data_IF_496183554960
#
_entry.id   IF_496183554960
#
_cell.length_a   1.000
_cell.length_b   1.000
_cell.length_c   1.000
_cell.angle_alpha   90.00
_cell.angle_beta   90.00
_cell.angle_gamma   90.00
#
_symmetry.space_group_name_H-M   'P 1'
#
loop_
_entity.id
_entity.type
_entity.pdbx_description
1 polymer ?
#
# COMPACT_ATOMS: atom_id res chain seq x y z
N UNK A 1 -21.70 7.18 -59.42
CA UNK A 1 -23.03 7.33 -58.60
C UNK A 1 -22.66 8.95 -58.56
N UNK A 2 -23.29 9.81 -59.65
CA UNK A 2 -24.26 10.31 -59.83
C UNK A 2 -24.93 11.18 -58.72
N UNK A 3 -25.55 12.09 -58.26
CA UNK A 3 -25.95 13.27 -59.28
C UNK A 3 -26.62 14.08 -59.17
N UNK A 4 -26.58 15.27 -60.04
CA UNK A 4 -27.10 16.46 -60.70
C UNK A 4 -28.33 17.00 -59.12
N UNK A 5 -28.25 18.53 -59.09
CA UNK A 5 -27.95 19.13 -59.92
C UNK A 5 -29.95 20.01 -59.60
N UNK A 6 -29.87 21.49 -59.89
CA UNK A 6 -31.60 21.74 -59.86
C UNK A 6 -31.69 23.48 -60.17
N UNK A 7 -32.09 23.66 -60.89
CA UNK A 7 -32.48 25.02 -62.51
C UNK A 7 -33.74 24.96 -61.54
N UNK A 8 -34.11 26.44 -61.25
CA UNK A 8 -35.25 26.70 -61.05
C UNK A 8 -35.83 27.94 -62.12
N UNK A 9 -36.08 28.35 -63.02
CA UNK A 9 -37.18 28.95 -63.72
C UNK A 9 -37.93 29.38 -63.07
N UNK A 10 -38.83 30.37 -62.68
CA UNK A 10 -39.40 31.52 -63.60
C UNK A 10 -39.79 32.81 -62.56
N UNK A 11 -40.00 33.70 -62.85
CA UNK A 11 -40.54 35.25 -62.96
C UNK A 11 -40.65 36.23 -63.98
N UNK A 12 -41.92 36.05 -64.93
CA UNK A 12 -42.33 36.85 -66.07
C UNK A 12 -42.74 38.21 -65.55
N UNK A 13 -41.74 39.42 -65.79
CA UNK A 13 -43.15 40.34 -65.55
C UNK A 13 -42.43 41.59 -66.88
N UNK A 14 -43.61 42.53 -67.68
CA UNK A 14 -43.65 43.23 -68.57
C UNK A 14 -43.07 43.99 -67.89
N UNK A 15 -42.03 45.21 -68.87
CA UNK A 15 -41.54 46.35 -68.11
C UNK A 15 -42.56 47.81 -68.35
N UNK A 16 -42.61 48.33 -67.17
CA UNK A 16 -43.27 49.96 -67.47
C UNK A 16 -42.82 51.05 -67.92
N UNK A 17 -43.40 51.16 -68.52
CA UNK A 17 -42.83 52.81 -70.07
C UNK A 17 -42.37 53.84 -68.87
N UNK A 18 -41.52 54.11 -68.80
CA UNK A 18 -41.06 55.36 -68.23
C UNK A 18 -40.99 56.81 -69.21
N UNK A 19 -41.10 57.85 -69.10
CA UNK A 19 -41.19 58.79 -70.10
C UNK A 19 -39.93 59.14 -70.33
N UNK A 20 -39.92 60.59 -71.30
CA UNK A 20 -38.31 60.72 -71.74
C UNK A 20 -37.72 61.55 -71.08
N UNK A 21 -36.03 61.28 -69.93
CA UNK A 21 -35.54 61.93 -69.54
C UNK A 21 -34.57 63.43 -70.91
N UNK A 22 -34.33 64.51 -70.70
CA UNK A 22 -34.11 65.51 -71.52
C UNK A 22 -32.51 64.97 -72.06
N UNK A 23 -32.01 65.05 -73.30
CA UNK A 23 -30.71 65.42 -73.69
C UNK A 23 -30.16 66.51 -73.27
N UNK A 24 -28.75 66.67 -72.19
CA UNK A 24 -28.22 67.27 -72.16
C UNK A 24 -27.01 66.78 -71.45
N UNK A 25 -25.62 66.26 -71.97
CA UNK A 25 -24.50 67.12 -71.95
C UNK A 25 -23.13 66.55 -73.15
N UNK A 26 -22.65 66.69 -73.64
CA UNK A 26 -21.24 66.70 -73.72
C UNK A 26 -20.14 65.93 -72.54
N UNK A 27 -20.48 64.75 -72.87
CA UNK A 27 -19.42 63.50 -71.89
C UNK A 27 -18.22 63.45 -73.00
N UNK A 28 -16.97 63.90 -72.72
CA UNK A 28 -16.25 63.31 -73.48
C UNK A 28 -15.81 61.91 -73.27
N UNK A 29 -15.92 61.37 -74.46
CA UNK A 29 -15.83 59.85 -74.16
C UNK A 29 -14.12 59.77 -74.05
N UNK A 30 -13.48 59.55 -73.08
CA UNK A 30 -11.91 59.71 -72.67
C UNK A 30 -11.55 58.38 -73.80
N UNK A 31 -11.45 58.69 -75.70
CA UNK A 31 -11.37 57.21 -76.29
C UNK A 31 -10.01 56.86 -76.13
N UNK A 32 -9.40 55.65 -75.57
CA UNK A 32 -8.87 54.85 -75.38
C UNK A 32 -7.75 55.10 -76.51
N UNK A 33 -8.28 55.45 -77.72
CA UNK A 33 -7.81 55.81 -78.75
C UNK A 33 -6.36 57.21 -79.22
N UNK A 34 -7.37 57.89 -78.63
CA UNK A 34 -6.85 58.83 -77.81
C UNK A 34 -5.65 59.05 -76.75
N UNK A 35 -5.99 58.66 -75.62
CA UNK A 35 -4.79 58.11 -74.95
C UNK A 35 -3.24 56.96 -75.39
N UNK A 36 -3.94 56.00 -76.83
CA UNK A 36 -3.12 55.65 -77.65
C UNK A 36 -2.04 56.77 -77.79
N UNK A 37 -2.44 57.71 -78.47
CA UNK A 37 -2.11 59.06 -79.49
C UNK A 37 -1.23 59.50 -78.74
N UNK A 38 -1.65 59.86 -77.31
CA UNK A 38 -0.67 60.66 -76.74
C UNK A 38 0.54 59.69 -75.84
N UNK A 39 0.71 58.58 -75.50
CA UNK A 39 1.78 57.41 -75.17
C UNK A 39 2.96 57.48 -76.52
N UNK A 40 1.88 57.58 -78.10
CA UNK A 40 2.76 57.08 -79.23
C UNK A 40 3.32 58.78 -79.32
N UNK A 41 3.06 59.88 -79.84
CA UNK A 41 3.76 61.01 -79.31
C UNK A 41 4.47 61.45 -77.97
N UNK A 42 4.34 60.77 -76.96
CA UNK A 42 5.45 61.01 -76.60
C UNK A 42 6.46 60.16 -75.87
N UNK A 43 6.42 59.11 -76.55
CA UNK A 43 7.40 57.74 -76.73
C UNK A 43 8.67 57.73 -76.39
N UNK A 44 9.20 58.92 -76.36
CA UNK A 44 10.81 59.55 -76.01
C UNK A 44 10.62 59.74 -74.53
N UNK A 45 9.49 60.24 -73.96
CA UNK A 45 9.39 60.84 -72.40
C UNK A 45 9.15 59.00 -71.99
N UNK A 46 7.94 58.54 -72.53
CA UNK A 46 8.22 56.89 -71.47
C UNK A 46 9.00 55.93 -71.44
N UNK A 47 9.81 56.15 -73.00
CA UNK A 47 11.21 55.32 -72.40
C UNK A 47 12.50 55.72 -71.78
N UNK A 48 12.56 56.96 -71.76
CA UNK A 48 13.70 57.69 -70.97
C UNK A 48 13.47 57.41 -69.30
N UNK A 49 12.07 57.78 -68.59
CA UNK A 49 11.92 57.34 -68.16
C UNK A 49 11.50 55.98 -67.61
N UNK A 50 11.41 54.90 -68.14
CA UNK A 50 11.63 53.63 -67.65
C UNK A 50 13.06 53.19 -67.92
N UNK A 51 13.53 53.51 -69.11
CA UNK A 51 15.47 53.50 -68.84
C UNK A 51 16.22 53.92 -67.53
N UNK A 52 15.57 54.95 -67.01
CA UNK A 52 16.39 55.69 -66.20
C UNK A 52 15.65 54.91 -64.78
N UNK A 53 14.65 54.28 -64.08
CA UNK A 53 13.72 53.49 -63.49
C UNK A 53 14.87 51.87 -63.07
N UNK A 54 14.67 51.50 -64.89
CA UNK A 54 15.38 50.15 -64.52
C UNK A 54 16.90 50.06 -64.73
N UNK A 55 17.66 51.54 -64.77
CA UNK A 55 19.41 51.89 -64.14
C UNK A 55 19.10 51.89 -62.89
N UNK A 56 18.22 52.52 -62.14
CA UNK A 56 18.16 52.60 -60.55
C UNK A 56 18.09 51.80 -59.80
N UNK A 57 17.27 50.97 -60.06
CA UNK A 57 17.06 49.35 -60.03
C UNK A 57 18.15 48.53 -59.82
N UNK A 58 18.88 48.24 -61.04
CA UNK A 58 19.81 47.66 -61.36
C UNK A 58 20.98 48.24 -60.67
N UNK A 59 21.37 48.97 -60.60
CA UNK A 59 21.88 50.40 -59.70
C UNK A 59 22.24 49.82 -58.17
N UNK A 60 20.98 50.03 -57.80
CA UNK A 60 20.74 49.18 -56.06
C UNK A 60 20.47 47.85 -56.18
N UNK A 61 20.36 47.11 -56.91
CA UNK A 61 20.46 45.27 -56.75
C UNK A 61 22.23 45.11 -57.37
N UNK A 62 22.86 45.59 -57.32
CA UNK A 62 24.21 45.78 -57.32
C UNK A 62 25.21 46.03 -55.94
N UNK A 63 24.13 47.36 -55.30
CA UNK A 63 24.87 48.15 -54.52
C UNK A 63 24.38 47.25 -52.90
N UNK A 64 23.85 46.50 -52.94
CA UNK A 64 23.07 44.94 -52.14
C UNK A 64 23.75 44.55 -51.45
N UNK A 65 24.42 44.43 -50.00
CA UNK A 65 25.14 43.19 -49.61
C UNK A 65 24.38 42.35 -49.66
N UNK A 66 25.45 40.94 -49.81
CA UNK A 66 24.71 39.70 -49.65
C UNK A 66 25.01 39.08 -48.05
N UNK A 67 24.15 38.77 -47.23
CA UNK A 67 24.27 38.99 -45.87
C UNK A 67 24.30 36.88 -45.77
N UNK A 68 25.10 35.84 -45.17
CA UNK A 68 25.10 35.38 -44.46
C UNK A 68 24.66 34.74 -43.50
N UNK A 69 23.75 33.49 -43.15
CA UNK A 69 23.27 32.86 -42.07
C UNK A 69 24.27 32.13 -41.42
N UNK A 70 25.05 32.64 -40.58
CA UNK A 70 25.91 31.89 -39.78
C UNK A 70 25.22 30.98 -38.55
N UNK A 71 25.19 29.53 -38.49
CA UNK A 71 24.57 28.67 -38.05
C UNK A 71 25.60 27.88 -36.87
N UNK A 72 25.11 27.31 -35.74
CA UNK A 72 25.76 26.48 -35.14
C UNK A 72 24.82 25.73 -33.80
N UNK A 73 24.92 24.03 -33.90
CA UNK A 73 23.68 23.56 -33.32
C UNK A 73 24.41 22.85 -31.70
N UNK A 74 24.13 23.12 -30.56
CA UNK A 74 24.57 22.37 -29.72
C UNK A 74 22.98 21.27 -29.09
N UNK A 75 24.00 20.07 -29.20
CA UNK A 75 23.12 18.98 -28.36
C UNK A 75 23.06 19.36 -26.69
N UNK A 76 22.11 19.91 -25.78
CA UNK A 76 21.73 19.84 -24.19
C UNK A 76 22.17 18.40 -23.57
N UNK A 77 22.93 18.28 -23.09
CA UNK A 77 23.13 17.14 -22.55
C UNK A 77 21.97 16.26 -21.53
N UNK A 78 21.88 15.64 -21.12
CA UNK A 78 20.39 14.65 -20.02
C UNK A 78 21.37 13.94 -19.34
N UNK A 79 20.87 13.56 -18.09
CA UNK A 79 20.97 12.74 -17.45
C UNK A 79 19.29 11.80 -16.99
N UNK A 80 19.12 10.50 -16.64
CA UNK A 80 17.88 9.97 -16.11
C UNK A 80 17.50 10.24 -14.85
N UNK A 81 15.82 10.51 -14.71
CA UNK A 81 15.44 10.56 -13.15
C UNK A 81 15.47 9.10 -12.99
N UNK A 82 15.11 9.19 -11.38
CA UNK A 82 14.54 7.98 -10.80
C UNK A 82 13.92 6.97 -11.08
N UNK A 83 13.03 7.32 -12.34
CA UNK A 83 12.11 6.44 -13.10
C UNK A 83 12.99 6.26 -14.74
N UNK A 84 14.01 6.54 -14.98
CA UNK A 84 14.79 6.41 -16.12
C UNK A 84 14.50 7.34 -17.57
N UNK A 85 13.41 8.63 -17.12
CA UNK A 85 13.14 9.36 -17.52
C UNK A 85 14.01 10.06 -17.89
N UNK A 86 14.50 10.52 -19.34
CA UNK A 86 15.79 11.63 -19.97
C UNK A 86 15.48 13.03 -19.44
N UNK A 87 16.36 13.50 -18.60
CA UNK A 87 15.89 15.05 -18.02
C UNK A 87 17.24 15.50 -18.59
N UNK A 88 16.74 17.11 -18.87
CA UNK A 88 18.02 17.86 -19.04
C UNK A 88 18.60 18.28 -18.10
N UNK A 89 19.98 18.13 -18.43
CA UNK A 89 20.97 18.55 -17.15
C UNK A 89 20.28 20.22 -17.02
N UNK A 90 19.89 20.84 -17.54
CA UNK A 90 19.13 22.25 -17.32
C UNK A 90 17.99 22.30 -18.18
N UNK A 91 16.74 23.01 -17.91
CA UNK A 91 15.83 23.48 -18.17
C UNK A 91 16.11 23.96 -19.58
N UNK A 92 15.52 24.16 -20.54
CA UNK A 92 15.64 24.73 -21.71
C UNK A 92 14.95 26.02 -21.84
N UNK A 93 14.07 26.14 -21.02
CA UNK A 93 14.14 28.02 -20.74
C UNK A 93 15.14 28.85 -20.04
N UNK A 94 15.60 28.08 -19.40
CA UNK A 94 16.87 28.26 -17.99
C UNK A 94 18.57 28.56 -19.23
N UNK A 95 18.06 27.37 -19.73
CA UNK A 95 19.68 27.64 -21.07
C UNK A 95 19.58 28.58 -21.81
N UNK A 96 18.29 29.15 -22.82
CA UNK A 96 18.27 29.82 -23.78
C UNK A 96 17.96 31.35 -22.76
N UNK A 97 17.82 31.33 -21.34
CA UNK A 97 17.70 32.69 -20.71
C UNK A 97 18.94 32.82 -20.36
N UNK A 98 19.96 31.97 -19.98
CA UNK A 98 21.42 31.68 -19.30
C UNK A 98 21.87 32.39 -20.55
N UNK A 99 22.47 31.98 -21.75
CA UNK A 99 22.61 31.69 -23.01
C UNK A 99 22.33 33.33 -23.55
N UNK A 100 21.33 34.19 -23.80
CA UNK A 100 21.09 35.48 -23.86
C UNK A 100 21.25 36.22 -23.03
N UNK A 101 21.54 36.01 -22.13
CA UNK A 101 21.42 36.97 -20.72
C UNK A 101 22.78 37.37 -20.51
N UNK A 102 23.24 36.17 -20.74
CA UNK A 102 24.93 36.23 -19.77
C UNK A 102 26.28 35.31 -20.92
N UNK A 103 25.89 34.36 -21.28
CA UNK A 103 27.01 33.69 -22.11
C UNK A 103 26.99 34.64 -23.76
N UNK A 104 26.35 35.40 -23.84
CA UNK A 104 26.00 36.28 -25.65
C UNK A 104 27.29 37.36 -24.86
N UNK A 105 26.72 38.08 -24.26
CA UNK A 105 27.31 39.06 -23.44
C UNK A 105 29.12 38.64 -23.35
N UNK A 106 29.35 37.52 -22.69
CA UNK A 106 30.57 36.88 -22.09
C UNK A 106 31.08 37.13 -23.21
N UNK A 107 30.91 36.20 -23.92
CA UNK A 107 31.41 36.06 -25.61
C UNK A 107 31.92 37.17 -26.15
N UNK A 108 30.73 38.06 -26.42
CA UNK A 108 31.33 39.28 -26.92
C UNK A 108 32.50 40.40 -26.17
N UNK A 109 32.18 40.13 -25.18
CA UNK A 109 33.34 40.86 -24.53
C UNK A 109 34.51 40.16 -24.54
N UNK A 110 34.82 38.94 -24.72
CA UNK A 110 35.99 38.16 -24.69
C UNK A 110 36.50 38.23 -26.44
N UNK A 111 35.70 38.33 -27.39
CA UNK A 111 36.18 38.35 -28.94
C UNK A 111 36.61 40.23 -29.30
N UNK A 112 36.37 41.02 -28.45
CA UNK A 112 36.08 42.17 -28.90
C UNK A 112 37.62 42.95 -27.79
N UNK A 113 38.18 42.25 -26.90
CA UNK A 113 39.26 42.53 -26.35
C UNK A 113 40.34 41.74 -27.27
N UNK A 114 40.05 40.62 -27.91
CA UNK A 114 41.12 39.75 -28.66
C UNK A 114 40.97 40.43 -30.04
N UNK A 115 40.42 41.52 -30.19
CA UNK A 115 40.81 42.00 -31.47
C UNK A 115 41.01 43.38 -31.48
N UNK A 116 42.18 43.51 -32.09
CA UNK A 116 43.41 45.38 -31.62
C UNK A 116 42.75 46.23 -32.94
N UNK A 117 41.53 45.49 -33.22
CA UNK A 117 40.75 46.84 -35.19
C UNK A 117 40.01 47.11 -34.19
N UNK A 118 39.54 48.76 -34.45
CA UNK A 118 38.16 49.10 -34.17
C UNK A 118 37.07 48.47 -35.06
N UNK A 119 35.97 47.34 -34.89
CA UNK A 119 35.30 46.81 -35.51
C UNK A 119 33.72 47.92 -35.04
N UNK A 120 33.19 48.04 -36.00
CA UNK A 120 32.03 49.20 -35.95
C UNK A 120 30.94 48.28 -35.27
N UNK A 121 30.67 47.13 -35.11
CA UNK A 121 29.15 46.43 -34.82
C UNK A 121 30.10 44.76 -34.82
N UNK A 122 29.69 44.43 -33.84
CA UNK A 122 29.78 42.67 -33.58
C UNK A 122 28.38 42.27 -34.16
N UNK A 123 28.29 40.87 -34.89
CA UNK A 123 27.00 40.13 -35.21
C UNK A 123 26.14 40.25 -34.03
N UNK A 124 25.13 40.16 -34.55
CA UNK A 124 23.97 40.17 -33.37
C UNK A 124 23.70 38.33 -33.16
N UNK A 125 23.98 37.78 -32.09
CA UNK A 125 24.01 36.81 -32.01
C UNK A 125 22.09 36.17 -31.62
N UNK A 126 21.11 35.73 -32.18
CA UNK A 126 20.11 35.20 -31.95
C UNK A 126 19.87 33.80 -31.40
N UNK A 127 19.72 33.30 -29.95
CA UNK A 127 19.56 32.25 -29.84
C UNK A 127 17.99 31.69 -29.71
N UNK A 128 17.98 30.18 -30.46
CA UNK A 128 16.46 29.58 -30.14
C UNK A 128 16.71 28.51 -29.85
N UNK A 129 15.74 27.94 -29.15
CA UNK A 129 15.42 26.26 -28.78
C UNK A 129 14.96 25.33 -30.37
N UNK A 130 15.12 25.14 -30.66
CA UNK A 130 14.31 23.86 -31.51
C UNK A 130 13.17 23.15 -31.70
N UNK A 131 12.22 23.24 -31.94
CA UNK A 131 11.01 22.66 -31.56
C UNK A 131 11.30 21.16 -31.46
N UNK A 132 10.28 20.17 -29.96
CA UNK A 132 10.66 19.12 -29.79
C UNK A 132 12.16 18.43 -30.21
N UNK A 133 12.91 19.49 -30.15
CA UNK A 133 14.30 18.86 -29.83
C UNK A 133 15.28 18.91 -28.78
N UNK A 134 16.00 18.49 -28.62
CA UNK A 134 17.18 18.68 -27.44
C UNK A 134 18.10 19.78 -28.05
N UNK A 135 18.19 20.65 -29.51
CA UNK A 135 19.07 21.56 -29.97
C UNK A 135 18.82 23.05 -29.75
N UNK A 136 20.00 23.70 -29.26
CA UNK A 136 20.50 25.33 -28.77
C UNK A 136 20.93 25.13 -30.44
N UNK A 137 19.96 26.34 -30.98
CA UNK A 137 20.36 26.94 -32.55
C UNK A 137 20.68 28.27 -32.07
N UNK A 138 22.29 28.01 -32.64
CA UNK A 138 22.63 29.53 -32.50
C UNK A 138 22.62 30.43 -33.90
N UNK A 139 22.38 31.43 -34.09
CA UNK A 139 21.99 32.03 -35.74
C UNK A 139 22.55 33.83 -35.79
N UNK A 140 23.52 33.51 -36.54
CA UNK A 140 24.16 35.21 -36.54
C UNK A 140 24.03 35.43 -38.17
N UNK A 141 23.89 36.64 -38.47
CA UNK A 141 23.56 37.68 -39.68
C UNK A 141 25.44 37.92 -40.00
N UNK A 142 26.00 37.51 -40.99
CA UNK A 142 27.25 37.91 -41.09
C UNK A 142 27.25 38.44 -42.78
N UNK A 143 27.96 40.06 -42.39
CA UNK A 143 28.66 40.09 -44.07
C UNK A 143 29.99 38.91 -44.92
N UNK A 144 29.28 38.91 -45.83
CA UNK A 144 30.55 38.39 -46.99
C UNK A 144 32.28 38.32 -46.68
N UNK A 145 32.35 38.94 -45.47
CA UNK A 145 34.04 39.17 -45.36
C UNK A 145 34.25 38.32 -44.61
N UNK A 146 35.39 37.62 -45.09
CA UNK A 146 36.48 37.01 -44.45
C UNK A 146 36.57 37.30 -42.91
N UNK A 147 37.07 38.34 -42.58
CA UNK A 147 36.73 39.04 -41.36
C UNK A 147 35.67 39.20 -40.81
N UNK A 148 34.38 39.17 -40.92
CA UNK A 148 33.34 39.07 -40.59
C UNK A 148 32.73 37.40 -39.73
N UNK A 149 33.47 36.84 -40.50
CA UNK A 149 33.00 35.01 -40.63
C UNK A 149 33.88 34.51 -39.83
N UNK A 150 35.20 35.04 -39.57
CA UNK A 150 35.93 34.35 -38.53
C UNK A 150 35.69 35.00 -37.07
N UNK A 151 35.03 36.34 -37.17
CA UNK A 151 34.70 36.77 -35.62
C UNK A 151 33.51 36.08 -35.22
N UNK A 152 32.64 35.82 -36.35
CA UNK A 152 31.11 35.37 -35.88
C UNK A 152 31.45 33.81 -35.51
N UNK A 153 32.22 33.36 -36.17
CA UNK A 153 32.97 31.84 -36.09
C UNK A 153 33.06 31.63 -34.37
N UNK A 154 34.21 32.69 -34.16
CA UNK A 154 34.90 33.29 -32.80
C UNK A 154 34.06 33.20 -31.80
N UNK A 155 32.99 34.27 -32.13
CA UNK A 155 32.12 34.27 -31.01
C UNK A 155 30.93 33.09 -30.81
N UNK A 156 30.35 32.43 -31.46
CA UNK A 156 29.92 30.99 -31.50
C UNK A 156 30.64 30.35 -30.86
N UNK A 157 31.98 30.52 -30.88
CA UNK A 157 32.68 28.99 -30.53
C UNK A 157 32.82 29.14 -29.22
N UNK A 158 33.28 30.65 -28.31
CA UNK A 158 32.98 31.27 -27.06
C UNK A 158 31.87 31.11 -26.27
N UNK A 159 30.39 31.40 -26.90
CA UNK A 159 29.49 30.80 -26.59
C UNK A 159 29.22 29.62 -26.27
N UNK A 160 29.43 28.19 -26.77
CA UNK A 160 29.47 27.02 -26.94
C UNK A 160 30.43 26.57 -25.77
N UNK A 161 31.72 27.47 -25.60
CA UNK A 161 32.49 26.65 -24.72
C UNK A 161 32.34 26.74 -23.48
N UNK A 162 31.45 28.20 -23.11
CA UNK A 162 31.30 28.78 -21.79
C UNK A 162 29.62 27.94 -21.41
N UNK A 163 29.23 27.47 -22.48
CA UNK A 163 28.26 26.85 -22.10
C UNK A 163 28.64 25.02 -21.65
N UNK A 164 29.33 24.72 -22.67
CA UNK A 164 29.70 23.52 -22.49
C UNK A 164 30.57 22.57 -20.86
N UNK A 165 31.79 24.16 -20.26
CA UNK A 165 32.49 24.47 -19.10
C UNK A 165 31.01 24.06 -18.29
N UNK A 166 30.35 25.30 -18.27
CA UNK A 166 29.12 25.32 -16.99
C UNK A 166 28.38 24.04 -17.27
N UNK A 167 27.79 23.43 -18.10
CA UNK A 167 27.33 21.97 -18.43
C UNK A 167 28.26 21.10 -17.48
N UNK A 168 29.36 20.97 -17.98
CA UNK A 168 30.24 20.17 -17.62
C UNK A 168 30.71 19.71 -15.69
N UNK A 169 30.47 21.61 -15.53
CA UNK A 169 30.49 21.64 -13.59
C UNK A 169 29.57 21.05 -13.42
N UNK A 170 27.89 20.96 -13.81
CA UNK A 170 26.83 20.43 -13.35
C UNK A 170 26.77 18.86 -13.39
N UNK A 171 27.44 18.44 -14.59
CA UNK A 171 27.45 17.00 -14.31
C UNK A 171 28.32 16.48 -13.47
N UNK A 172 29.31 17.12 -13.11
CA UNK A 172 30.74 16.52 -12.04
C UNK A 172 30.20 16.95 -10.63
N UNK A 173 29.26 17.67 -10.57
CA UNK A 173 28.15 17.76 -9.64
C UNK A 173 27.65 16.89 -8.85
N UNK A 174 26.13 16.63 -9.98
CA UNK A 174 25.77 15.33 -10.02
C UNK A 174 26.34 14.07 -10.05
N UNK A 175 27.30 13.74 -10.98
CA UNK A 175 28.11 12.60 -10.74
C UNK A 175 28.81 12.24 -9.19
N UNK A 176 29.36 13.45 -8.79
CA UNK A 176 29.61 13.23 -7.19
C UNK A 176 28.22 12.99 -6.33
N UNK A 177 27.93 13.52 -6.27
CA UNK A 177 26.25 13.00 -5.43
C UNK A 177 25.83 11.75 -5.64
N UNK A 178 25.74 11.14 -6.65
CA UNK A 178 25.63 10.11 -7.31
C UNK A 178 26.60 8.88 -6.72
N UNK A 179 27.99 9.28 -6.47
CA UNK A 179 29.15 7.91 -6.55
C UNK A 179 28.71 8.19 -5.01
N UNK A 180 28.94 9.72 -4.13
CA UNK A 180 28.31 9.54 -2.58
C UNK A 180 27.12 8.75 -2.00
N UNK A 181 26.16 8.53 -3.16
CA UNK A 181 24.62 8.16 -2.96
C UNK A 181 24.96 6.69 -2.90
N UNK A 182 25.43 6.46 -3.96
CA UNK A 182 25.95 4.90 -4.15
C UNK A 182 26.73 4.26 -3.35
N UNK A 183 27.80 4.80 -2.52
CA UNK A 183 29.07 4.24 -1.43
C UNK A 183 27.94 4.56 -0.09
N UNK A 184 27.19 5.50 0.48
CA UNK A 184 26.67 4.90 1.34
C UNK A 184 25.65 3.52 1.63
N UNK A 185 25.21 3.27 0.36
CA UNK A 185 24.03 2.14 -0.31
C UNK A 185 24.99 1.27 0.05
N UNK A 186 26.01 1.22 -0.69
CA UNK A 186 26.90 -0.06 -0.54
C UNK A 186 27.34 -0.42 0.89
N UNK A 187 28.03 0.09 1.75
CA UNK A 187 28.15 0.96 3.19
C UNK A 187 26.80 -0.02 4.17
N UNK A 188 25.75 0.61 3.46
CA UNK A 188 24.43 0.12 4.15
C UNK A 188 23.86 -1.32 3.83
N UNK A 189 24.37 -2.12 2.76
CA UNK A 189 24.31 -3.16 2.52
C UNK A 189 25.29 -4.11 2.76
N UNK A 190 26.30 -3.75 3.27
CA UNK A 190 27.96 -4.59 3.96
C UNK A 190 27.30 -5.09 5.18
N UNK A 191 26.59 -4.03 6.25
CA UNK A 191 26.20 -3.65 7.07
C UNK A 191 25.21 -4.92 7.57
N UNK A 192 24.28 -4.48 6.81
CA UNK A 192 23.59 -5.55 6.42
C UNK A 192 23.68 -6.91 6.59
N UNK A 193 24.91 -6.85 5.19
CA UNK A 193 25.21 -8.53 4.78
C UNK A 193 26.09 -9.05 5.78
N UNK A 194 26.88 -8.49 6.81
CA UNK A 194 27.79 -8.55 7.93
C UNK A 194 27.04 -9.99 9.00
N UNK A 195 25.81 -9.61 8.94
CA UNK A 195 25.12 -11.26 9.54
C UNK A 195 25.00 -11.06 10.77
N UNK A 196 25.77 -10.62 11.96
CA UNK A 196 26.60 -10.73 13.43
C UNK A 196 24.85 -10.36 13.50
N UNK A 197 24.61 -9.26 13.79
CA UNK A 197 23.18 -8.81 14.35
C UNK A 197 21.91 -9.68 14.39
N UNK A 198 21.70 -10.30 13.19
CA UNK A 198 20.48 -11.05 12.66
C UNK A 198 21.12 -12.27 13.03
N UNK A 199 22.51 -12.64 13.39
CA UNK A 199 22.43 -14.49 13.84
C UNK A 199 22.65 -14.11 15.31
N UNK A 200 22.93 -13.19 15.87
CA UNK A 200 22.90 -13.08 17.57
C UNK A 200 20.98 -13.39 17.67
N UNK A 201 20.38 -12.44 17.18
CA UNK A 201 18.95 -12.70 17.35
C UNK A 201 18.31 -13.22 17.16
N UNK A 202 18.90 -14.47 16.07
CA UNK A 202 17.97 -15.57 15.27
C UNK A 202 18.64 -16.60 16.75
N UNK A 203 19.86 -16.38 16.66
CA UNK A 203 20.58 -17.07 18.08
C UNK A 203 19.71 -17.04 19.47
N UNK A 204 18.86 -16.30 19.62
CA UNK A 204 18.44 -16.10 21.16
C UNK A 204 16.95 -16.56 20.33
N UNK A 205 16.69 -16.06 19.74
CA UNK A 205 14.99 -16.81 19.39
C UNK A 205 15.16 -18.29 19.42
N UNK A 206 16.15 -18.68 18.30
CA UNK A 206 16.17 -20.25 18.43
C UNK A 206 16.30 -20.95 19.94
N UNK A 207 17.16 -20.38 20.50
CA UNK A 207 17.43 -21.23 22.20
C UNK A 207 15.93 -20.70 23.13
N UNK A 208 15.62 -19.69 22.28
CA UNK A 208 13.56 -19.57 23.01
C UNK A 208 12.99 -20.54 22.95
N UNK A 209 12.61 -20.70 21.54
CA UNK A 209 12.32 -21.63 20.73
C UNK A 209 12.63 -22.94 21.45
N UNK A 210 13.32 -23.90 21.22
CA UNK A 210 14.38 -24.70 21.80
C UNK A 210 13.66 -24.83 23.12
N UNK A 211 14.21 -24.37 24.33
CA UNK A 211 13.50 -24.28 25.44
C UNK A 211 12.06 -24.47 25.71
N UNK A 212 10.84 -23.45 24.93
CA UNK A 212 9.60 -23.93 24.97
C UNK A 212 9.33 -25.56 24.12
N UNK A 213 9.95 -26.17 22.84
CA UNK A 213 9.98 -27.28 22.32
C UNK A 213 10.23 -28.35 23.28
N UNK A 214 11.49 -28.20 24.03
CA UNK A 214 11.88 -29.15 25.23
C UNK A 214 10.29 -29.14 26.56
N UNK A 215 9.86 -27.74 26.98
CA UNK A 215 8.82 -28.16 27.79
C UNK A 215 7.87 -28.63 27.01
N UNK A 216 7.25 -28.15 25.68
CA UNK A 216 6.57 -28.93 24.73
C UNK A 216 6.83 -30.57 24.88
N UNK A 217 7.71 -30.84 24.86
CA UNK A 217 7.92 -32.51 24.48
C UNK A 217 7.93 -33.08 25.73
N UNK A 218 8.32 -32.72 26.78
CA UNK A 218 8.16 -32.77 28.65
C UNK A 218 6.70 -32.93 29.02
N UNK A 219 5.88 -31.76 28.51
CA UNK A 219 4.27 -31.88 28.74
C UNK A 219 3.44 -33.04 27.82
N UNK A 220 3.98 -33.09 26.43
CA UNK A 220 3.29 -34.47 25.56
C UNK A 220 3.88 -35.42 25.65
N UNK A 221 4.47 -36.29 26.56
CA UNK A 221 5.29 -37.38 26.92
C UNK A 221 3.77 -37.96 27.58
N UNK A 222 3.95 -38.98 27.06
CA UNK A 222 2.60 -40.03 26.94
C UNK A 222 2.80 -41.06 28.57
N UNK A 223 4.20 -41.17 28.61
CA UNK A 223 4.56 -41.77 29.85
C UNK A 223 4.73 -41.33 31.37
N UNK A 224 4.95 -40.15 31.32
CA UNK A 224 4.44 -39.22 32.35
C UNK A 224 3.44 -38.83 32.55
N UNK A 225 2.28 -38.92 31.66
CA UNK A 225 0.96 -38.52 31.58
C UNK A 225 0.19 -39.95 32.31
N UNK A 226 0.81 -40.80 31.81
CA UNK A 226 -0.19 -42.00 32.21
C UNK A 226 0.61 -42.44 33.86
N UNK A 227 1.49 -42.05 34.35
CA UNK A 227 2.04 -42.54 35.42
C UNK A 227 0.79 -41.65 36.81
N UNK A 228 1.16 -40.37 36.04
CA UNK A 228 0.32 -39.21 36.96
C UNK A 228 -1.33 -39.98 36.84
N UNK A 229 -1.91 -40.22 35.43
CA UNK A 229 -2.93 -40.61 35.53
C UNK A 229 -3.15 -41.86 36.19
N UNK A 230 -2.62 -42.95 36.22
CA UNK A 230 -1.90 -44.00 37.22
C UNK A 230 -2.64 -43.95 38.31
N UNK A 231 -1.24 -42.80 38.86
CA UNK A 231 -1.93 -42.57 40.39
C UNK A 231 -2.91 -41.94 40.63
N UNK A 232 -3.64 -40.81 40.53
CA UNK A 232 -4.80 -40.66 40.39
C UNK A 232 -6.12 -41.56 40.31
N UNK A 233 -6.17 -42.44 39.30
CA UNK A 233 -6.92 -43.54 39.10
C UNK A 233 -6.89 -44.46 40.65
N UNK A 234 -5.95 -44.64 40.67
CA UNK A 234 -5.24 -45.67 42.36
C UNK A 234 -6.04 -44.62 43.55
N UNK A 235 -5.78 -43.45 43.73
CA UNK A 235 -6.56 -42.63 44.41
C UNK A 235 -8.12 -42.69 44.74
N UNK A 236 -8.98 -42.59 43.42
CA UNK A 236 -10.21 -43.01 43.02
C UNK A 236 -10.19 -44.02 43.69
N UNK A 237 -10.02 -45.63 43.01
CA UNK A 237 -10.18 -47.05 43.28
C UNK A 237 -10.10 -46.63 44.34
N UNK A 238 -9.35 -45.82 45.64
CA UNK A 238 -9.14 -46.36 46.96
C UNK A 238 -10.36 -46.13 47.95
N UNK A 239 -10.37 -44.47 47.19
CA UNK A 239 -11.74 -43.70 47.85
C UNK A 239 -13.13 -44.37 47.55
N UNK A 240 -13.04 -45.12 46.60
CA UNK A 240 -14.29 -45.24 46.17
C UNK A 240 -14.71 -47.24 46.46
N UNK A 241 -13.43 -47.93 46.96
CA UNK A 241 -13.69 -49.23 48.02
C UNK A 241 -14.07 -48.98 49.29
N UNK A 242 -13.70 -48.14 49.72
CA UNK A 242 -14.01 -47.46 51.33
C UNK A 242 -15.05 -46.97 51.30
N UNK A 243 -15.96 -46.09 50.08
CA UNK A 243 -16.75 -46.09 50.08
C UNK A 243 -18.17 -47.22 50.08
N UNK A 244 -18.01 -48.35 49.50
CA UNK A 244 -18.29 -49.51 49.09
C UNK A 244 -18.47 -49.97 50.51
N UNK A 245 -17.17 -50.34 51.28
CA UNK A 245 -17.30 -50.91 52.53
C UNK A 245 -17.96 -50.29 53.83
N UNK A 246 -18.07 -48.93 53.52
CA UNK A 246 -18.88 -48.24 54.78
C UNK A 246 -20.63 -48.65 54.25
N UNK A 247 -21.16 -48.54 53.21
CA UNK A 247 -21.86 -49.13 52.38
C UNK A 247 -22.73 -50.26 52.56
N UNK A 248 -21.69 -50.94 52.46
CA UNK A 248 -21.89 -52.59 53.16
C UNK A 248 -22.10 -52.53 54.76
N UNK A 249 -21.56 -52.28 55.21
CA UNK A 249 -21.90 -51.95 56.97
C UNK A 249 -23.08 -51.38 57.23
N UNK A 250 -23.69 -50.15 56.04
CA UNK A 250 -24.94 -49.65 56.69
C UNK A 250 -26.03 -50.12 56.04
N UNK A 251 -25.73 -51.23 55.08
CA UNK A 251 -26.48 -52.12 54.82
C UNK A 251 -26.90 -52.99 55.55
N UNK A 252 -25.67 -53.63 56.39
CA UNK A 252 -25.70 -54.27 56.95
C UNK A 252 -26.44 -54.21 58.65
N UNK A 253 -26.14 -53.08 59.17
CA UNK A 253 -26.60 -52.44 60.09
C UNK A 253 -27.89 -52.42 60.60
N UNK A 254 -28.52 -51.78 58.70
CA UNK A 254 -30.19 -51.95 58.78
C UNK A 254 -31.00 -52.91 58.64
N UNK A 255 -30.14 -54.12 58.02
CA UNK A 255 -30.96 -55.46 58.44
C UNK A 255 -31.09 -56.01 59.30
N UNK A 256 -30.12 -55.49 60.47
CA UNK A 256 -30.10 -55.87 61.91
C UNK A 256 -30.70 -55.10 62.50
N UNK A 257 -31.15 -53.91 62.16
CA UNK A 257 -32.29 -52.70 62.87
C UNK A 257 -33.91 -53.37 62.20
N UNK A 258 -33.86 -53.94 61.25
CA UNK A 258 -35.53 -54.46 60.99
C UNK A 258 -35.34 -55.93 61.75
N UNK A 259 -34.69 -56.56 61.45
CA UNK A 259 -34.64 -58.02 62.31
C UNK A 259 -34.67 -57.71 64.01
N UNK A 260 -35.37 -56.67 64.68
CA UNK A 260 -35.22 -56.27 65.81
C UNK A 260 -36.84 -56.16 66.01
N UNK A 261 -37.67 -55.82 65.25
CA UNK A 261 -39.24 -56.18 64.85
C UNK A 261 -39.41 -57.91 65.41
N UNK A 262 -38.58 -58.56 64.40
CA UNK A 262 -39.08 -60.08 64.97
C UNK A 262 -38.53 -60.27 66.17
N UNK A 263 -37.39 -60.30 66.76
CA UNK A 263 -36.95 -60.98 67.53
C UNK A 263 -38.49 -60.15 68.81
N UNK A 264 -38.75 -58.82 68.95
CA UNK A 264 -39.70 -58.35 69.81
C UNK A 264 -40.87 -58.95 69.31
N UNK A 265 -41.14 -59.32 68.90
CA UNK A 265 -42.63 -60.52 68.60
C UNK A 265 -42.49 -61.80 68.73
N UNK A 266 -41.46 -62.25 69.17
CA UNK A 266 -40.38 -63.75 69.30
C UNK A 266 -40.79 -63.43 70.84
N UNK A 267 -40.06 -62.48 71.48
CA UNK A 267 -39.94 -62.19 73.11
C UNK A 267 -41.63 -62.07 73.52
N UNK A 268 -42.23 -61.15 72.87
CA UNK A 268 -43.56 -60.73 73.43
C UNK A 268 -44.21 -62.27 73.30
N UNK A 269 -44.86 -62.94 72.64
CA UNK A 269 -45.40 -64.34 72.20
C UNK A 269 -44.57 -65.41 73.74
N UNK A 270 -43.28 -65.06 73.74
CA UNK A 270 -42.32 -65.90 74.73
C UNK A 270 -42.61 -65.65 76.41
N UNK A 271 -43.04 -64.25 76.44
CA UNK A 271 -43.46 -63.44 77.24
C UNK A 271 -45.15 -63.97 77.66
N UNK A 272 -45.98 -63.89 76.68
CA UNK A 272 -47.03 -64.54 77.53
C UNK A 272 -47.64 -65.57 77.35
N UNK A 273 -46.37 -66.69 76.67
CA UNK A 273 -46.44 -68.01 77.07
C UNK A 273 -46.12 -68.30 78.75
N UNK A 274 -44.96 -67.62 79.27
CA UNK A 274 -44.31 -67.54 80.59
C UNK A 274 -45.40 -67.28 81.59
N UNK A 275 -45.91 -65.91 81.39
CA UNK A 275 -47.10 -65.50 81.87
C UNK A 275 -48.36 -66.65 82.26
N UNK A 276 -48.78 -66.96 81.03
CA UNK A 276 -49.59 -68.22 80.85
C UNK A 276 -49.36 -69.32 82.42
N UNK A 277 -48.06 -69.74 81.67
CA UNK A 277 -47.91 -71.24 82.42
C UNK A 277 -47.70 -70.34 84.20
N UNK A 278 -46.93 -69.24 84.32
CA UNK A 278 -46.71 -68.76 85.97
C UNK A 278 -48.63 -68.52 86.42
N UNK A 279 -49.41 -67.89 85.45
CA UNK A 279 -50.83 -67.74 86.49
C UNK A 279 -50.97 -69.62 86.47
N UNK A 280 -51.00 -70.66 85.41
CA UNK A 280 -51.34 -71.81 85.64
C UNK A 280 -50.81 -72.32 86.99
N UNK A 281 -49.65 -72.29 86.96
CA UNK A 281 -49.04 -72.78 88.55
C UNK A 281 -49.35 -72.33 89.83
N UNK A 282 -49.77 -71.14 89.59
CA UNK A 282 -50.92 -70.02 91.01
C UNK A 282 -51.71 -70.94 91.15
N UNK A 283 -53.00 -70.99 90.22
CA UNK A 283 -54.13 -71.59 90.15
C UNK A 283 -53.80 -72.92 90.91
N UNK A 284 -53.16 -73.91 90.25
CA UNK A 284 -52.21 -75.17 90.61
C UNK A 284 -52.05 -74.92 92.44
N UNK A 285 -51.23 -74.27 92.78
CA UNK A 285 -50.62 -73.99 94.13
C UNK A 285 -52.22 -73.53 94.89
N UNK A 286 -53.32 -72.70 94.76
CA UNK A 286 -54.21 -72.43 94.80
C UNK A 286 -55.17 -73.95 95.23
N UNK A 287 -55.30 -74.52 93.94
CA UNK A 287 -56.04 -75.31 94.30
C UNK A 287 -55.60 -76.74 95.31
N UNK A 288 -54.40 -76.80 95.44
CA UNK A 288 -53.84 -77.53 96.86
C UNK A 288 -54.16 -77.23 97.93
N UNK A 289 -54.21 -75.59 97.93
CA UNK A 289 -54.68 -75.02 99.16
C UNK A 289 -56.07 -74.89 99.75
N UNK A 290 -56.49 -75.30 98.57
CA UNK A 290 -58.26 -75.19 98.83
C UNK A 290 -58.65 -76.84 99.08
N UNK A 291 -58.03 -78.17 98.31
CA UNK A 291 -58.17 -79.52 98.72
C UNK A 291 -57.79 -79.83 99.95
N UNK A 292 -57.51 -79.33 101.02
CA UNK A 292 -57.18 -79.40 102.39
C UNK A 292 -57.29 -80.48 102.90
N UNK A 293 -56.44 -81.33 102.47
CA UNK A 293 -55.36 -82.55 103.66
C UNK A 293 -54.55 -81.75 104.16
N UNK A 294 -55.30 -81.95 106.16
CA UNK A 294 -54.42 -81.02 107.09
C UNK A 294 -53.40 -82.21 107.54
N UNK A 295 -52.18 -81.92 107.23
CA UNK A 295 -51.30 -82.49 108.29
C UNK A 295 -50.11 -83.80 107.19
N UNK A 296 -50.43 -84.32 106.03
CA UNK A 296 -49.64 -84.89 105.19
C UNK A 296 -48.15 -84.93 104.59
N UNK A 297 -47.22 -84.67 104.66
CA UNK A 297 -45.74 -84.56 103.85
C UNK A 297 -45.95 -84.60 102.56
N UNK A 298 -47.04 -85.07 102.13
CA UNK A 298 -46.94 -85.46 100.65
C UNK A 298 -47.30 -83.85 100.01
N UNK A 299 -48.43 -83.01 101.07
CA UNK A 299 -48.44 -81.72 100.59
C UNK A 299 -47.76 -80.73 100.77
N UNK A 300 -47.15 -80.45 101.40
CA UNK A 300 -45.43 -79.98 101.61
C UNK A 300 -44.84 -80.13 100.88
N UNK A 301 -44.65 -81.38 100.28
CA UNK A 301 -43.98 -81.90 99.35
C UNK A 301 -44.60 -81.09 97.32
N UNK A 302 -45.36 -81.15 97.95
CA UNK A 302 -46.11 -80.63 96.52
C UNK A 302 -46.16 -78.83 96.51
N UNK A 303 -46.27 -78.30 97.39
CA UNK A 303 -46.23 -76.82 97.48
C UNK A 303 -44.52 -76.47 97.34
N UNK A 304 -43.84 -77.10 97.67
CA UNK A 304 -42.50 -76.69 97.72
C UNK A 304 -41.74 -77.02 96.30
N UNK A 305 -42.56 -78.14 95.57
CA UNK A 305 -42.20 -78.34 93.84
C UNK A 305 -43.14 -77.03 93.25
N UNK A 306 -43.94 -76.74 93.62
CA UNK A 306 -44.76 -75.49 92.97
C UNK A 306 -44.26 -74.38 93.14
N UNK A 307 -43.48 -74.28 94.62
CA UNK A 307 -43.16 -73.00 94.65
C UNK A 307 -41.83 -72.68 93.93
N UNK A 308 -41.27 -73.68 93.61
CA UNK A 308 -39.89 -73.61 93.08
C UNK A 308 -39.84 -73.72 91.30
N UNK A 309 -41.74 -74.12 90.89
CA UNK A 309 -41.65 -74.12 89.52
C UNK A 309 -42.48 -72.38 89.66
N UNK A 310 -42.94 -72.04 90.18
CA UNK A 310 -43.49 -70.00 90.44
C UNK A 310 -42.24 -69.50 90.18
N UNK A 311 -40.81 -69.79 91.05
CA UNK A 311 -40.15 -68.99 91.43
C UNK A 311 -38.85 -69.43 89.67
N UNK A 312 -39.13 -70.52 89.38
CA UNK A 312 -38.58 -70.33 87.92
C UNK A 312 -39.19 -69.64 87.22
N UNK A 313 -40.63 -69.65 86.64
CA UNK A 313 -41.43 -68.98 85.71
C UNK A 313 -41.49 -67.63 85.97
N UNK A 314 -41.36 -67.14 87.59
CA UNK A 314 -41.15 -65.53 87.76
C UNK A 314 -39.80 -65.18 87.21
N UNK A 315 -38.80 -66.16 87.50
CA UNK A 315 -37.63 -65.68 86.71
C UNK A 315 -37.11 -65.06 85.43
N UNK A 316 -38.69 -66.33 84.74
CA UNK A 316 -38.62 -66.35 82.97
C UNK A 316 -39.38 -65.18 82.68
N UNK A 317 -40.52 -64.53 83.46
CA UNK A 317 -41.08 -63.23 83.16
C UNK A 317 -40.60 -62.15 83.01
N UNK A 318 -39.37 -62.39 84.36
CA UNK A 318 -38.76 -61.02 84.72
C UNK A 318 -37.19 -60.71 83.58
N UNK A 319 -36.88 -61.98 83.37
CA UNK A 319 -35.58 -61.87 81.98
C UNK A 319 -36.64 -61.43 80.77
N UNK A 320 -37.77 -62.07 80.24
CA UNK A 320 -38.42 -61.95 79.38
C UNK A 320 -38.89 -60.53 79.38
N UNK A 321 -39.12 -59.61 79.98
CA UNK A 321 -39.37 -58.36 80.65
C UNK A 321 -38.49 -57.26 80.47
N UNK A 322 -37.49 -57.47 80.76
CA UNK A 322 -36.76 -56.85 80.93
C UNK A 322 -35.65 -56.96 79.44
N UNK A 323 -35.49 -58.13 78.72
CA UNK A 323 -35.47 -58.19 77.49
C UNK A 323 -35.75 -57.37 76.60
N UNK A 324 -37.20 -57.48 76.91
CA UNK A 324 -38.62 -56.48 75.67
C UNK A 324 -38.55 -55.30 76.13
N UNK A 325 -38.34 -54.53 77.18
CA UNK A 325 -38.39 -53.44 78.29
C UNK A 325 -37.44 -52.79 77.82
N UNK A 326 -35.97 -53.03 78.41
CA UNK A 326 -34.75 -52.24 78.65
C UNK A 326 -34.35 -52.75 77.14
N UNK A 327 -33.59 -54.80 77.26
CA UNK A 327 -32.63 -54.50 76.02
C UNK A 327 -32.91 -54.18 74.81
N UNK A 328 -34.12 -54.68 74.27
CA UNK A 328 -34.33 -54.06 72.87
C UNK A 328 -34.59 -52.95 72.76
N UNK A 329 -34.75 -51.83 73.46
CA UNK A 329 -34.62 -50.38 73.38
C UNK A 329 -33.53 -49.97 73.28
N UNK A 330 -32.58 -49.92 73.89
CA UNK A 330 -31.27 -49.80 74.18
C UNK A 330 -30.28 -50.32 72.78
N UNK A 331 -30.56 -51.80 72.92
CA UNK A 331 -29.50 -52.51 71.66
C UNK A 331 -30.27 -51.26 70.52
N UNK A 332 -31.17 -51.12 69.90
CA UNK A 332 -32.03 -50.59 69.00
C UNK A 332 -31.68 -48.85 68.82
N UNK A 333 -31.50 -48.09 70.15
CA UNK A 333 -30.84 -46.63 70.52
C UNK A 333 -29.31 -46.78 69.85
N UNK A 334 -28.53 -47.81 70.16
CA UNK A 334 -27.35 -47.90 70.09
C UNK A 334 -27.21 -48.09 68.40
N UNK A 335 -28.03 -49.00 67.79
CA UNK A 335 -28.00 -49.31 66.30
C UNK A 335 -28.34 -47.89 65.85
N UNK A 336 -29.34 -46.97 66.03
CA UNK A 336 -29.64 -45.88 65.34
C UNK A 336 -28.39 -44.90 65.78
N UNK A 337 -27.76 -44.80 66.43
CA UNK A 337 -26.77 -43.97 67.06
C UNK A 337 -25.47 -44.41 65.82
N UNK A 338 -25.15 -45.86 65.73
CA UNK A 338 -24.30 -46.14 64.78
C UNK A 338 -24.59 -45.56 63.31
N UNK A 339 -26.05 -46.12 63.29
CA UNK A 339 -26.46 -45.76 61.53
C UNK A 339 -26.47 -44.19 61.37
N UNK A 340 -26.57 -42.98 62.17
CA UNK A 340 -26.14 -41.67 62.02
C UNK A 340 -24.83 -41.48 61.83
N UNK A 341 -24.02 -42.35 62.50
CA UNK A 341 -22.49 -41.82 61.93
C UNK A 341 -22.13 -42.58 60.85
N UNK A 342 -22.26 -43.75 60.22
CA UNK A 342 -22.12 -44.19 58.97
C UNK A 342 -22.54 -43.60 57.78
N UNK A 343 -24.06 -42.81 58.44
CA UNK A 343 -24.55 -42.23 56.97
C UNK A 343 -23.65 -40.71 57.18
N UNK A 344 -23.11 -40.14 58.00
CA UNK A 344 -21.97 -39.34 58.30
C UNK A 344 -21.14 -39.44 57.65
N UNK A 345 -20.20 -40.69 57.16
CA UNK A 345 -19.06 -41.19 56.67
C UNK A 345 -19.21 -41.47 55.61
N UNK A 346 -20.55 -41.71 55.37
CA UNK A 346 -20.86 -41.88 53.75
C UNK A 346 -20.93 -40.76 53.22
N UNK A 347 -21.41 -39.47 53.63
CA UNK A 347 -21.49 -38.66 53.25
C UNK A 347 -20.02 -38.00 52.95
N UNK A 348 -19.20 -38.16 53.63
CA UNK A 348 -17.97 -37.22 53.41
C UNK A 348 -17.18 -37.95 52.94
N UNK A 349 -17.09 -39.75 52.95
CA UNK A 349 -16.73 -40.47 51.41
C UNK A 349 -17.26 -40.17 50.26
N UNK A 350 -18.23 -39.75 50.02
CA UNK A 350 -18.53 -39.48 48.55
C UNK A 350 -18.51 -38.03 48.19
N UNK A 351 -18.02 -37.16 48.99
CA UNK A 351 -17.52 -36.02 48.31
C UNK A 351 -15.90 -36.21 48.59
N UNK A 352 -15.06 -36.94 48.98
CA UNK A 352 -13.76 -37.50 48.73
C UNK A 352 -13.47 -38.36 47.11
N UNK A 353 -14.59 -39.04 46.72
CA UNK A 353 -14.67 -39.62 45.69
C UNK A 353 -14.88 -38.27 44.42
N UNK A 354 -15.61 -37.89 44.89
CA UNK A 354 -15.87 -36.28 44.18
C UNK A 354 -15.17 -35.52 43.65
N UNK A 355 -13.66 -35.49 44.72
CA UNK A 355 -12.79 -34.83 44.13
C UNK A 355 -12.03 -35.30 44.16
N UNK A 356 -11.91 -36.73 43.91
CA UNK A 356 -10.50 -37.36 43.23
C UNK A 356 -11.36 -37.29 41.99
N UNK A 357 -12.65 -37.54 41.63
CA UNK A 357 -12.83 -37.44 39.95
C UNK A 357 -12.66 -36.01 39.52
N UNK A 358 -12.62 -35.18 40.58
CA UNK A 358 -11.97 -33.88 39.85
C UNK A 358 -10.96 -33.78 39.45
N UNK A 359 -10.60 -34.06 40.46
CA UNK A 359 -8.64 -33.90 40.49
C UNK A 359 -8.08 -34.77 38.78
N UNK A 360 -9.14 -35.48 38.68
CA UNK A 360 -8.17 -36.71 37.31
C UNK A 360 -8.79 -35.77 35.90
N UNK A 361 -9.93 -35.18 35.98
CA UNK A 361 -10.64 -34.15 34.66
C UNK A 361 -9.70 -33.09 35.41
N UNK A 362 -9.25 -32.29 36.04
CA UNK A 362 -8.81 -31.25 36.00
C UNK A 362 -7.15 -31.16 35.46
N UNK A 363 -6.91 -32.41 36.32
CA UNK A 363 -4.85 -32.90 35.51
C UNK A 363 -5.36 -32.62 33.69
N UNK A 364 -6.16 -33.54 33.29
CA UNK A 364 -6.31 -33.77 31.53
C UNK A 364 -6.40 -32.58 31.46
N UNK A 365 -7.48 -31.59 31.35
CA UNK A 365 -7.86 -30.44 30.87
C UNK A 365 -6.67 -29.31 31.09
N UNK A 366 -6.21 -29.00 32.21
CA UNK A 366 -5.31 -28.26 32.64
C UNK A 366 -3.63 -28.59 31.58
N UNK A 367 -3.54 -29.72 31.84
CA UNK A 367 -2.50 -30.66 30.72
C UNK A 367 -2.67 -30.37 29.47
N UNK A 368 -3.69 -30.28 28.84
CA UNK A 368 -4.10 -30.12 27.36
C UNK A 368 -3.73 -28.26 27.01
N UNK A 369 -4.65 -27.56 27.71
CA UNK A 369 -4.46 -26.45 28.05
C UNK A 369 -2.94 -25.65 27.92
N UNK A 370 -2.09 -26.08 28.52
CA UNK A 370 -0.96 -25.77 28.73
C UNK A 370 0.02 -26.40 27.44
N UNK A 371 -0.48 -27.59 27.05
CA UNK A 371 0.36 -27.98 25.91
C UNK A 371 -0.38 -26.91 24.68
N UNK A 372 -1.75 -26.97 24.43
CA UNK A 372 -2.08 -25.66 23.02
C UNK A 372 -1.35 -24.30 23.80
N UNK A 373 -1.44 -23.71 25.19
CA UNK A 373 0.03 -22.69 25.51
C UNK A 373 0.68 -22.59 24.74
N UNK A 374 1.65 -23.65 24.63
CA UNK A 374 3.35 -23.70 24.62
C UNK A 374 3.31 -23.75 23.19
N UNK A 375 2.30 -24.55 22.86
CA UNK A 375 2.54 -24.81 21.56
C UNK A 375 2.39 -23.27 20.78
N UNK A 376 1.22 -22.76 20.80
CA UNK A 376 0.98 -21.49 20.90
C UNK A 376 2.26 -20.65 20.73
N UNK A 377 2.80 -20.38 21.69
CA UNK A 377 4.36 -20.12 22.18
C UNK A 377 5.54 -20.35 21.30
N UNK A 378 5.65 -21.59 21.14
CA UNK A 378 6.48 -21.97 19.82
C UNK A 378 6.05 -21.43 18.54
N UNK A 379 5.14 -22.20 18.02
CA UNK A 379 4.61 -21.29 16.82
C UNK A 379 4.57 -19.56 16.62
N UNK A 380 4.64 -19.02 17.74
CA UNK A 380 4.86 -17.44 17.70
C UNK A 380 5.97 -16.92 17.16
N UNK A 381 7.09 -17.99 18.37
CA UNK A 381 8.51 -17.67 18.07
C UNK A 381 8.95 -17.95 16.33
N UNK A 382 8.58 -18.96 15.97
CA UNK A 382 8.70 -19.58 14.66
C UNK A 382 8.09 -18.46 13.74
N UNK A 383 7.01 -17.83 13.77
CA UNK A 383 6.76 -16.58 12.80
C UNK A 383 7.89 -15.44 13.08
N UNK A 384 8.22 -15.27 14.13
CA UNK A 384 9.00 -13.90 14.49
C UNK A 384 10.56 -14.11 14.02
N UNK A 385 11.01 -15.50 13.77
CA UNK A 385 11.93 -16.08 13.07
C UNK A 385 11.84 -16.19 11.54
N UNK A 386 11.09 -16.19 11.13
CA UNK A 386 10.58 -16.23 10.26
C UNK A 386 10.37 -14.82 9.22
N UNK A 387 9.26 -13.75 9.84
CA UNK A 387 9.30 -12.62 9.46
C UNK A 387 10.62 -11.29 9.76
N UNK A 388 11.44 -12.56 10.70
CA UNK A 388 12.66 -11.45 11.08
C UNK A 388 13.50 -12.06 9.49
N UNK A 389 14.01 -13.17 9.31
CA UNK A 389 14.38 -13.46 8.08
C UNK A 389 13.88 -12.81 6.88
N UNK A 390 12.62 -12.74 6.48
CA UNK A 390 12.65 -12.17 5.80
C UNK A 390 12.38 -10.55 5.60
N UNK A 391 12.42 -9.83 6.57
CA UNK A 391 12.68 -8.67 6.40
C UNK A 391 14.12 -8.53 6.53
N UNK A 392 14.91 -9.08 6.44
CA UNK A 392 16.52 -9.30 6.26
C UNK A 392 16.88 -9.44 4.85
N UNK A 393 15.92 -10.26 4.23
CA UNK A 393 16.32 -10.56 2.72
C UNK A 393 15.53 -9.78 2.11
N UNK A 394 14.28 -8.96 2.17
CA UNK A 394 13.66 -7.95 1.87
C UNK A 394 14.37 -6.69 1.50
N UNK A 395 14.88 -5.99 2.71
CA UNK A 395 16.23 -5.40 2.96
C UNK A 395 17.00 -5.28 2.24
N UNK A 396 18.25 -6.28 1.92
CA UNK A 396 19.03 -6.70 0.90
C UNK A 396 18.60 -6.34 -0.55
N UNK A 397 17.27 -6.89 -1.61
CA UNK A 397 16.64 -6.94 -2.22
C UNK A 397 16.76 -5.14 -2.25
N UNK A 398 16.14 -4.64 -1.59
CA UNK A 398 15.61 -3.15 -1.79
C UNK A 398 17.30 -2.33 -2.01
N UNK A 399 18.02 -2.38 -0.88
CA UNK A 399 19.51 -1.69 -1.38
C UNK A 399 19.92 -2.44 -2.40
N UNK A 400 20.16 -3.26 -2.99
CA UNK A 400 20.64 -4.51 -4.22
C UNK A 400 19.85 -3.21 -5.55
N UNK A 401 18.54 -3.00 -5.60
CA UNK A 401 18.00 -2.41 -6.65
C UNK A 401 18.36 -1.07 -6.74
N UNK A 402 18.12 0.09 -5.36
CA UNK A 402 18.54 0.80 -5.11
C UNK A 402 20.13 1.39 -5.71
N UNK A 403 20.98 0.80 -5.39
CA UNK A 403 22.20 0.69 -5.99
C UNK A 403 22.25 0.34 -7.37
N UNK A 404 22.01 -0.34 -8.06
CA UNK A 404 21.33 -0.96 -9.50
C UNK A 404 20.72 0.29 -10.47
N UNK A 405 19.75 0.93 -9.36
CA UNK A 405 19.32 2.18 -9.92
C UNK A 405 19.94 3.35 -10.29
N UNK A 406 20.96 3.37 -9.31
CA UNK A 406 21.78 4.39 -8.71
C UNK A 406 22.89 4.30 -10.40
N UNK A 407 23.54 2.81 -10.03
CA UNK A 407 24.38 2.94 -11.99
C UNK A 407 24.02 3.04 -12.65
N UNK A 408 22.47 2.26 -12.96
CA UNK A 408 21.87 2.90 -13.91
C UNK A 408 21.64 4.59 -14.55
N UNK A 409 21.70 5.24 -13.09
CA UNK A 409 22.09 6.90 -13.92
C UNK A 409 23.17 7.27 -14.01
N UNK A 410 24.27 6.58 -13.44
CA UNK A 410 25.49 6.62 -13.33
C UNK A 410 26.01 6.75 -14.91
N UNK A 411 25.82 5.58 -15.64
CA UNK A 411 25.78 5.67 -16.97
C UNK A 411 25.49 5.75 -17.97
N UNK A 412 24.24 6.47 -17.33
CA UNK A 412 23.48 7.10 -19.03
C UNK A 412 23.19 8.40 -18.66
N UNK A 413 24.15 8.97 -17.99
CA UNK A 413 24.84 10.90 -17.94
C UNK A 413 25.21 10.78 -19.29
N UNK A 414 24.94 12.14 -19.86
CA UNK A 414 25.48 12.44 -21.08
C UNK A 414 25.91 13.57 -21.42
N UNK A 415 27.30 14.44 -21.65
CA UNK A 415 27.59 15.68 -21.48
C UNK A 415 27.13 16.22 -23.12
N UNK A 416 27.04 17.54 -22.49
CA UNK A 416 26.14 18.42 -23.62
C UNK A 416 27.77 18.46 -25.06
N UNK A 417 27.32 18.44 -26.44
CA UNK A 417 27.83 18.30 -27.15
C UNK A 417 27.50 18.63 -28.40
N UNK A 418 28.43 19.56 -29.01
CA UNK A 418 28.33 20.10 -30.09
C UNK A 418 27.85 19.33 -31.64
N UNK A 419 26.65 19.29 -32.27
CA UNK A 419 26.14 18.63 -33.35
C UNK A 419 27.22 19.46 -34.55
N UNK A 420 26.51 20.70 -34.64
CA UNK A 420 26.63 21.26 -36.12
C UNK A 420 28.04 22.80 -35.40
N UNK A 421 29.24 22.28 -35.77
CA UNK A 421 30.15 23.36 -35.80
C UNK A 421 30.21 24.40 -35.94
N UNK A 422 30.49 25.64 -35.73
CA UNK A 422 30.41 27.00 -36.21
C UNK A 422 30.66 27.45 -37.72
N UNK A 423 29.74 27.76 -38.60
CA UNK A 423 30.13 27.64 -40.06
C UNK A 423 29.36 28.40 -40.86
N UNK A 424 29.69 28.97 -41.75
CA UNK A 424 28.62 29.31 -42.62
C UNK A 424 27.17 28.85 -43.66
N UNK A 425 25.97 28.87 -43.30
CA UNK A 425 24.79 28.47 -43.68
C UNK A 425 25.02 28.73 -45.12
N UNK A 426 23.55 28.94 -45.21
CA UNK A 426 22.88 29.35 -46.89
C UNK A 426 22.94 31.43 -47.09
N UNK A 427 23.18 31.62 -47.61
CA UNK A 427 23.01 32.67 -48.27
C UNK A 427 21.76 33.44 -47.76
N UNK A 428 21.49 34.46 -47.41
CA UNK A 428 20.02 35.11 -47.06
C UNK A 428 19.43 35.53 -48.36
N UNK A 429 18.76 34.62 -49.17
CA UNK A 429 17.80 34.97 -49.81
C UNK A 429 17.19 36.37 -49.57
N UNK A 430 17.38 36.98 -50.08
CA UNK A 430 16.92 38.59 -50.04
C UNK A 430 15.89 38.42 -51.47
N UNK A 431 15.39 39.18 -51.60
CA UNK A 431 14.45 39.55 -52.29
C UNK A 431 15.26 39.73 -54.05
N UNK A 432 15.19 38.63 -54.63
CA UNK A 432 16.52 38.26 -56.14
C UNK A 432 16.41 39.36 -56.67
N UNK A 433 17.84 39.92 -57.39
CA UNK A 433 18.01 40.83 -58.69
C UNK A 433 16.96 40.86 -59.49
N UNK A 434 16.57 39.87 -60.18
CA UNK A 434 15.39 39.59 -60.84
C UNK A 434 14.13 40.66 -60.75
N UNK A 435 13.57 40.20 -59.09
CA UNK A 435 12.13 40.58 -58.84
C UNK A 435 12.55 42.26 -58.52
N UNK A 436 13.50 42.81 -58.05
CA UNK A 436 14.09 43.98 -57.56
C UNK A 436 14.23 44.99 -59.15
N UNK A 437 14.68 44.18 -59.97
CA UNK A 437 14.54 44.28 -61.96
C UNK A 437 13.00 44.79 -62.21
N UNK A 438 12.04 43.59 -61.68
CA UNK A 438 11.19 43.67 -62.33
C UNK A 438 9.70 44.91 -62.03
N UNK A 439 10.23 45.39 -60.38
CA UNK A 439 9.49 45.95 -59.57
C UNK A 439 10.01 47.24 -60.12
N UNK A 440 11.07 47.42 -60.59
CA UNK A 440 11.90 48.86 -60.95
C UNK A 440 11.43 49.09 -62.48
N UNK A 441 10.95 48.01 -63.24
CA UNK A 441 10.39 48.32 -64.88
C UNK A 441 8.92 48.82 -64.55
N UNK A 442 8.07 47.90 -63.45
CA UNK A 442 6.74 47.91 -63.46
C UNK A 442 6.59 49.34 -62.71
N UNK A 443 7.52 49.96 -62.09
CA UNK A 443 7.31 51.35 -61.15
C UNK A 443 7.70 52.36 -62.60
N UNK A 444 9.08 52.50 -63.43
CA UNK A 444 9.28 52.92 -64.41
C UNK A 444 8.14 52.55 -65.38
N UNK A 445 7.02 51.90 -65.89
CA UNK A 445 6.31 52.00 -67.07
C UNK A 445 5.36 53.11 -66.19
N UNK A 446 4.49 52.61 -64.88
CA UNK A 446 3.47 53.60 -64.32
C UNK A 446 4.24 55.11 -64.63
N UNK A 447 5.78 54.84 -64.21
CA UNK A 447 5.91 56.61 -63.70
C UNK A 447 5.84 57.05 -65.56
N UNK A 448 6.27 56.49 -66.26
CA UNK A 448 6.28 57.03 -67.95
C UNK A 448 5.13 57.38 -68.67
N UNK A 449 4.65 56.21 -68.05
CA UNK A 449 2.93 56.95 -68.52
C UNK A 449 2.34 57.76 -68.10
N UNK A 450 2.82 58.13 -66.87
CA UNK A 450 2.13 59.57 -65.95
C UNK A 450 3.18 60.73 -66.37
N UNK A 451 4.14 60.59 -66.72
CA UNK A 451 5.19 61.46 -67.43
C UNK A 451 4.76 62.08 -68.98
N UNK A 452 4.26 60.94 -69.23
CA UNK A 452 3.57 61.05 -71.08
C UNK A 452 2.55 62.09 -70.89
N UNK A 453 1.62 61.61 -70.04
CA UNK A 453 0.49 62.85 -70.31
C UNK A 453 0.67 63.68 -69.70
N UNK A 454 1.83 64.01 -69.11
CA UNK A 454 1.98 65.28 -67.90
C UNK A 454 2.62 66.27 -69.29
N UNK A 455 3.68 65.78 -69.89
CA UNK A 455 4.29 65.78 -70.88
C UNK A 455 3.20 67.03 -72.02
N UNK A 456 2.45 65.55 -72.60
CA UNK A 456 1.64 66.20 -73.50
C UNK A 456 0.23 67.22 -72.96
N UNK A 457 0.11 67.45 -72.01
CA UNK A 457 -0.59 68.20 -70.88
C UNK A 457 -0.09 69.80 -71.14
N UNK A 458 0.92 69.64 -70.62
CA UNK A 458 2.25 70.97 -70.93
C UNK A 458 2.59 71.51 -72.35
N UNK A 459 2.69 70.89 -73.18
CA UNK A 459 3.16 70.73 -74.60
C UNK A 459 1.70 71.66 -74.66
N UNK A 460 0.18 70.87 -75.29
CA UNK A 460 -1.01 71.22 -75.58
C UNK A 460 -1.40 72.77 -74.49
N UNK A 461 -0.74 73.07 -73.35
CA UNK A 461 -0.55 74.37 -72.66
C UNK A 461 0.16 75.06 -72.82
N UNK A 462 1.10 74.90 -73.73
CA UNK A 462 1.95 75.58 -73.99
C UNK A 462 1.71 76.50 -75.67
N UNK A 463 0.59 75.69 -76.46
CA UNK A 463 0.01 75.80 -77.01
C UNK A 463 -1.24 77.02 -77.58
N UNK A 464 -2.10 76.30 -76.66
CA UNK A 464 -3.33 77.53 -76.23
C UNK A 464 -2.97 78.66 -75.74
N UNK A 465 -2.12 79.00 -74.98
CA UNK A 465 -1.05 80.43 -74.54
C UNK A 465 -0.46 81.07 -75.87
N UNK A 466 -0.34 80.45 -77.26
CA UNK A 466 0.38 81.00 -77.92
C UNK A 466 -0.82 81.66 -79.50
N UNK A 467 -2.01 81.19 -79.12
CA UNK A 467 -2.94 81.59 -80.18
C UNK A 467 -3.84 82.62 -79.26
N UNK A 468 -3.65 83.02 -78.58
CA UNK A 468 -3.81 84.44 -77.74
C UNK A 468 -3.03 85.43 -77.95
#
# INVERSE_FOLDING_TARGET
MNNTGNVTQDANFPPPHYPPYPYRSGEDEISLLDLGKVLYQQRRVLLVTLVACLLLGLLYAMLKPSLYEFRSVIEVGVYPDSEGEVEPIESFSSVLSRVTSTSIPAAARTVSQETPTAVQSLPEIKANIAENSRMLVLTSNVSSDPEAQSQASALHQAVIDSLTASHQQLIETRLQELEILKRSLDLDLAEMQSRSLLETELADLNVAKSKVLTELERLSNDELRQMEVQHLQRNLSRAQRELQSIQEQEANLRERIERQSEKQSLLLKQLTRAEADLEAFRRSRQSVLDTGLIGSTQLSQSLLMIDSQINTALNSVRNLENALYLGIPEENAEYRRNMVNLLSDIGIQESIVDEAQKALREYEISRELSIRQVQAEADRLETEINLLEHNHASGLQRYQYQIASVDNQLQQISNSRTVIEPGVGQEIRGQGPVLVLIMSGLMGLMLGVMAAFLAEFIARLRQSMHDD
#
